data_IF_538510325792
#
_entry.id   IF_538510325792
#
_cell.length_a   1.000
_cell.length_b   1.000
_cell.length_c   1.000
_cell.angle_alpha   90.00
_cell.angle_beta   90.00
_cell.angle_gamma   90.00
#
_symmetry.space_group_name_H-M   'P 1'
#
loop_
_entity.id
_entity.type
_entity.pdbx_description
1 polymer ?
#
# COMPACT_ATOMS: atom_id res chain seq x y z
N UNK A 1 -21.26 4.27 -12.62
CA UNK A 1 -19.88 4.97 -12.30
C UNK A 1 -18.84 3.55 -11.52
N UNK A 2 -17.69 4.02 -11.50
CA UNK A 2 -16.43 2.56 -11.16
C UNK A 2 -16.47 2.86 -9.78
N UNK A 3 -17.18 2.00 -8.81
CA UNK A 3 -17.53 1.96 -7.38
C UNK A 3 -16.41 1.20 -6.29
N UNK A 4 -15.17 1.27 -7.19
CA UNK A 4 -14.16 0.11 -7.10
C UNK A 4 -13.21 0.89 -5.86
N UNK A 5 -12.85 0.80 -5.07
CA UNK A 5 -11.81 1.53 -3.67
C UNK A 5 -10.82 2.08 -4.33
N UNK A 6 -10.21 3.08 -4.32
CA UNK A 6 -9.04 3.57 -5.02
C UNK A 6 -7.81 2.27 -4.73
N UNK A 7 -7.84 2.37 -2.92
CA UNK A 7 -6.75 1.37 -2.75
C UNK A 7 -6.64 -0.16 -3.47
N UNK A 8 -8.01 -0.59 -3.44
CA UNK A 8 -8.25 -1.89 -4.39
C UNK A 8 -7.41 -1.45 -5.73
N UNK A 9 -7.88 -0.54 -6.35
CA UNK A 9 -7.19 -0.25 -7.68
C UNK A 9 -5.56 -0.25 -7.83
N UNK A 10 -5.34 0.32 -6.33
CA UNK A 10 -3.69 0.48 -6.49
C UNK A 10 -2.84 -0.31 -5.85
N UNK A 11 -3.60 -1.37 -5.20
CA UNK A 11 -2.78 -2.53 -4.90
C UNK A 11 -2.85 -3.46 -6.21
N UNK A 12 -4.32 -4.06 -7.19
CA UNK A 12 -4.23 -4.67 -7.81
C UNK A 12 -3.32 -4.14 -9.10
N UNK A 13 -2.92 -2.78 -9.52
CA UNK A 13 -2.25 -2.44 -10.54
C UNK A 13 -1.19 -1.91 -9.81
N UNK A 14 -0.38 -2.81 -8.55
CA UNK A 14 0.56 -2.60 -8.49
C UNK A 14 2.32 -2.20 -9.48
N UNK A 15 2.25 -1.26 -8.91
CA UNK A 15 3.74 -0.64 -10.34
C UNK A 15 4.79 -2.02 -10.30
N UNK A 16 5.31 -2.11 -11.14
CA UNK A 16 6.42 -3.16 -11.04
C UNK A 16 7.67 -2.48 -10.27
N UNK A 17 7.96 -1.23 -10.46
CA UNK A 17 8.91 -0.19 -10.01
C UNK A 17 8.55 0.45 -9.22
N UNK A 18 7.52 -0.51 -8.39
CA UNK A 18 7.71 -0.26 -6.68
C UNK A 18 7.71 -1.35 -6.25
N UNK A 19 8.93 -1.84 -5.42
CA UNK A 19 9.34 -2.83 -4.16
C UNK A 19 7.52 -2.94 -3.63
N UNK A 20 7.12 -4.11 -3.77
CA UNK A 20 5.79 -4.83 -2.57
C UNK A 20 6.23 -4.19 -0.96
N UNK A 21 6.69 -3.44 -0.24
CA UNK A 21 7.39 -3.22 0.57
C UNK A 21 6.70 -1.52 0.93
N UNK A 22 6.18 -1.58 2.74
CA UNK A 22 6.37 0.29 2.17
C UNK A 22 4.86 0.10 4.42
N UNK A 23 4.27 1.33 4.64
CA UNK A 23 3.45 1.50 5.43
C UNK A 23 2.21 1.64 5.07
N UNK A 24 1.15 0.96 5.71
CA UNK A 24 -0.17 1.36 5.62
C UNK A 24 -0.62 1.64 6.94
N UNK A 25 -1.26 2.87 6.87
CA UNK A 25 -1.89 3.37 7.92
C UNK A 25 -3.59 2.68 8.06
N UNK A 26 -4.00 2.43 8.69
CA UNK A 26 -5.18 2.26 9.07
C UNK A 26 -6.14 3.34 9.43
N UNK A 27 -7.85 3.18 9.48
CA UNK A 27 -8.80 4.36 10.12
C UNK A 27 -8.64 4.27 10.88
N UNK A 28 -8.07 3.45 12.04
CA UNK A 28 -7.73 3.76 13.60
C UNK A 28 -6.28 3.83 13.88
N UNK A 29 -5.42 4.39 12.94
CA UNK A 29 -4.53 4.87 12.82
C UNK A 29 -2.81 3.82 13.47
N UNK A 30 -3.17 2.88 12.91
CA UNK A 30 -2.47 1.60 13.15
C UNK A 30 -1.28 1.87 12.62
N UNK A 31 -0.10 1.54 12.23
CA UNK A 31 1.01 1.41 10.83
C UNK A 31 1.49 0.10 11.52
N UNK A 32 1.41 -0.28 10.00
CA UNK A 32 1.85 -1.78 9.35
C UNK A 32 2.79 -1.41 8.69
N UNK A 33 3.71 -1.60 8.70
CA UNK A 33 5.04 -2.32 8.36
C UNK A 33 4.96 -3.38 7.37
N UNK A 34 4.91 -3.61 6.28
CA UNK A 34 4.91 -4.75 5.21
C UNK A 34 5.83 -5.36 4.40
N UNK A 35 6.43 -6.21 3.93
CA UNK A 35 6.83 -6.69 2.59
C UNK A 35 6.89 -7.90 2.21
N UNK A 36 5.59 -7.73 1.72
CA UNK A 36 4.86 -8.26 0.86
C UNK A 36 3.13 -8.02 1.08
N UNK A 37 2.83 -8.77 -0.01
CA UNK A 37 1.23 -8.48 0.24
C UNK A 37 0.28 -9.33 -0.95
N UNK A 38 -1.18 -10.20 -0.84
CA UNK A 38 -1.87 -10.58 -1.83
C UNK A 38 -3.19 -9.44 -2.00
N UNK A 39 -4.11 -9.55 -3.37
CA UNK A 39 -4.88 -9.32 -3.15
C UNK A 39 -6.21 -10.14 -3.85
N UNK A 40 -7.35 -9.71 -3.11
CA UNK A 40 -9.09 -10.31 -3.75
C UNK A 40 -9.79 -9.36 -3.49
N UNK A 41 -11.02 -9.08 -4.32
CA UNK A 41 -12.05 -8.33 -4.43
C UNK A 41 -12.59 -7.35 -3.36
N UNK A 42 -11.91 -7.84 -2.03
CA UNK A 42 -12.36 -6.75 -0.86
C UNK A 42 -11.60 -6.87 0.12
N UNK A 43 -10.42 -7.72 -0.17
CA UNK A 43 -9.57 -7.82 1.06
C UNK A 43 -8.16 -7.67 0.63
N UNK A 44 -7.54 -6.87 1.32
CA UNK A 44 -5.95 -6.91 0.81
C UNK A 44 -5.31 -8.00 1.87
N UNK A 45 -4.67 -8.95 1.58
CA UNK A 45 -3.39 -9.61 3.07
C UNK A 45 -2.25 -9.03 3.24
N UNK A 46 -1.59 -8.66 3.86
CA UNK A 46 -0.22 -8.11 4.16
C UNK A 46 0.48 -8.74 4.76
N UNK A 47 1.78 -9.23 4.38
CA UNK A 47 2.95 -9.92 5.09
C UNK A 47 3.52 -9.18 5.88
N UNK A 48 3.57 -8.68 7.02
CA UNK A 48 4.05 -8.10 8.23
C UNK A 48 5.46 -7.71 8.23
N UNK A 49 6.24 -6.70 8.34
CA UNK A 49 7.90 -6.69 7.98
C UNK A 49 8.78 -7.29 9.20
N UNK A 50 7.78 -7.44 10.19
CA UNK A 50 7.97 -7.64 11.61
C UNK A 50 6.93 -8.10 12.48
N UNK A 51 6.86 -9.52 13.49
CA UNK A 51 5.44 -9.60 13.91
C UNK A 51 5.26 -8.46 14.73
N UNK A 52 3.65 -7.91 14.84
CA UNK A 52 2.96 -7.76 16.21
C UNK A 52 3.33 -7.77 17.41
N UNK A 53 2.87 -7.34 18.54
CA UNK A 53 2.80 -7.38 20.03
C UNK A 53 2.82 -8.85 20.31
N UNK A 54 1.17 -9.34 19.37
CA UNK A 54 0.82 -10.79 20.06
C UNK A 54 1.28 -11.94 18.71
N UNK A 55 2.23 -11.44 18.16
CA UNK A 55 3.32 -12.33 17.25
C UNK A 55 2.40 -12.75 15.66
N UNK A 56 1.88 -11.79 15.65
CA UNK A 56 0.60 -11.95 14.16
C UNK A 56 1.96 -11.17 12.90
N UNK A 57 2.41 -12.52 11.80
CA UNK A 57 2.81 -12.15 10.90
C UNK A 57 2.46 -11.61 9.56
N UNK A 58 0.76 -11.78 9.79
CA UNK A 58 -0.16 -11.31 8.35
C UNK A 58 -1.45 -10.38 9.00
N UNK A 59 -1.55 -9.77 8.28
CA UNK A 59 -2.68 -9.25 8.46
C UNK A 59 -3.78 -9.04 7.35
N UNK A 60 -4.94 -9.06 7.71
CA UNK A 60 -6.03 -9.20 6.46
C UNK A 60 -6.92 -7.85 7.14
N UNK A 61 -7.52 -6.90 5.75
CA UNK A 61 -8.40 -6.00 6.05
C UNK A 61 -8.76 -5.66 4.87
N UNK A 62 -10.18 -4.56 5.35
CA UNK A 62 -11.11 -4.55 3.87
C UNK A 62 -10.04 -3.31 3.16
N UNK A 63 -10.15 -3.38 2.05
CA UNK A 63 -9.45 -1.78 1.34
C UNK A 63 -10.08 -0.47 2.09
N UNK A 64 -11.52 -0.37 2.42
CA UNK A 64 -12.13 0.66 3.55
C UNK A 64 -11.92 1.06 4.50
N UNK A 65 -10.71 0.15 5.06
CA UNK A 65 -10.41 0.20 6.33
C UNK A 65 -8.35 1.29 6.62
N UNK A 66 -8.34 1.02 4.88
CA UNK A 66 -7.32 1.85 4.40
C UNK A 66 -7.27 3.49 4.51
N UNK A 67 -6.04 4.22 5.45
CA UNK A 67 -6.56 5.64 5.59
C UNK A 67 -5.29 5.96 4.36
N UNK A 68 -4.27 5.42 4.41
CA UNK A 68 -3.06 6.31 3.98
C UNK A 68 -1.88 4.88 3.49
N UNK A 69 -0.96 4.92 2.49
CA UNK A 69 0.00 3.92 2.17
C UNK A 69 1.57 5.15 2.16
N UNK A 70 2.67 4.75 2.78
CA UNK A 70 3.42 5.03 2.66
C UNK A 70 4.56 4.50 2.20
N UNK A 71 4.99 4.51 1.25
CA UNK A 71 6.76 4.54 0.54
C UNK A 71 7.58 4.51 1.27
N UNK A 72 8.54 3.02 1.52
CA UNK A 72 10.16 4.07 2.61
C UNK A 72 11.37 3.46 1.37
N UNK A 73 11.11 3.65 -0.05
CA UNK A 73 12.44 3.46 -1.03
C UNK A 73 12.46 4.13 -0.95
N UNK A 74 13.49 5.01 -1.78
CA UNK A 74 13.80 5.93 -2.43
C UNK A 74 13.47 6.07 -3.74
N UNK A 75 12.55 6.89 -4.21
CA UNK A 75 11.55 6.75 -5.27
C UNK A 75 12.08 8.19 -6.34
N UNK A 76 11.83 8.03 -7.94
CA UNK A 76 11.55 8.87 -8.68
C UNK A 76 10.84 9.64 -9.16
N UNK A 77 10.53 10.34 -9.63
CA UNK A 77 9.24 11.06 -10.33
C UNK A 77 8.21 9.91 -11.37
N UNK A 78 9.61 9.05 -12.23
CA UNK A 78 8.97 8.64 -13.16
C UNK A 78 8.45 7.19 -12.41
N UNK A 79 8.44 7.23 -10.67
CA UNK A 79 7.69 5.95 -10.39
C UNK A 79 6.14 5.56 -10.30
N UNK A 80 5.99 6.89 -10.29
CA UNK A 80 4.92 7.68 -10.10
C UNK A 80 3.81 7.91 -11.33
N UNK A 81 4.93 8.05 -12.24
CA UNK A 81 3.66 8.25 -13.94
C UNK A 81 2.79 6.87 -14.23
N UNK A 82 3.38 5.62 -14.22
CA UNK A 82 2.23 4.83 -14.29
C UNK A 82 0.99 4.52 -13.17
N UNK A 83 0.90 5.15 -12.24
CA UNK A 83 -0.36 5.20 -11.11
C UNK A 83 -0.79 6.59 -11.38
N UNK A 84 -0.36 7.42 -12.80
CA UNK A 84 -1.57 8.56 -13.05
C UNK A 84 -1.63 9.40 -12.47
N UNK A 85 -0.23 9.49 -11.34
CA UNK A 85 -0.03 10.87 -10.58
C UNK A 85 0.39 12.42 -11.66
N UNK A 86 0.35 13.40 -11.32
CA UNK A 86 0.38 14.30 -12.50
C UNK A 86 0.92 15.28 -11.53
N UNK A 87 2.00 16.29 -11.88
CA UNK A 87 3.04 17.11 -11.11
C UNK A 87 4.41 16.96 -10.90
N UNK A 88 4.84 17.81 -10.33
CA UNK A 88 6.19 17.46 -10.00
C UNK A 88 6.86 17.35 -8.64
N UNK A 89 7.81 16.18 -7.98
CA UNK A 89 8.25 16.37 -7.16
C UNK A 89 9.34 17.34 -6.95
N UNK A 90 10.15 18.09 -5.80
CA UNK A 90 10.89 18.67 -5.05
C UNK A 90 11.94 18.09 -5.25
N UNK A 91 12.15 16.66 -5.38
CA UNK A 91 13.51 16.00 -5.84
C UNK A 91 14.63 16.27 -6.53
N UNK A 92 15.53 16.12 -6.30
CA UNK A 92 16.44 16.99 -6.80
C UNK A 92 17.25 15.68 -7.62
#
# INVERSE_FOLDING_TARGET
>A
MDTTNPYQRLFEGWPEALSRRGVLITSLNEAIAFKGFMVKPDMLLLERQAPDALGARFVMLRYSDIAAVKLTDPLKAESFTPLGFEGRLSLA
#
